data_IF_914729867366
#
_entry.id   IF_914729867366
#
_cell.length_a   1.000
_cell.length_b   1.000
_cell.length_c   1.000
_cell.angle_alpha   90.00
_cell.angle_beta   90.00
_cell.angle_gamma   90.00
#
_symmetry.space_group_name_H-M   'P 1'
#
loop_
_entity.id
_entity.type
_entity.pdbx_description
1 polymer ?
#
# COMPACT_ATOMS: atom_id res chain seq x y z
N UNK A 1 -21.02 16.07 36.32
CA UNK A 1 -21.46 14.77 35.65
C UNK A 1 -21.49 14.15 35.25
N UNK A 2 -21.06 13.01 35.27
CA UNK A 2 -20.38 11.97 34.24
C UNK A 2 -20.92 11.48 33.25
N UNK A 3 -20.69 11.24 32.14
CA UNK A 3 -21.85 10.97 31.25
C UNK A 3 -20.81 9.46 31.43
N UNK A 4 -21.31 8.58 31.04
CA UNK A 4 -20.90 7.31 30.63
C UNK A 4 -21.32 6.72 29.62
N UNK A 5 -20.58 5.78 28.52
CA UNK A 5 -20.93 5.92 27.18
C UNK A 5 -22.07 4.26 27.43
N UNK A 6 -22.82 4.57 26.68
CA UNK A 6 -23.99 3.17 26.41
C UNK A 6 -24.28 2.85 25.04
N UNK A 7 -23.75 1.60 24.75
CA UNK A 7 -23.77 0.98 23.81
C UNK A 7 -25.39 0.94 23.00
N UNK A 8 -25.87 1.42 22.53
CA UNK A 8 -27.19 1.87 21.78
C UNK A 8 -27.30 0.66 20.70
N UNK A 9 -28.76 0.22 20.14
CA UNK A 9 -28.99 -0.55 19.13
C UNK A 9 -29.92 0.77 18.17
N UNK A 10 -29.25 1.21 17.26
CA UNK A 10 -29.72 2.47 16.80
C UNK A 10 -31.20 1.92 16.05
N UNK A 11 -31.54 1.25 15.42
CA UNK A 11 -32.61 0.51 14.83
C UNK A 11 -33.53 0.30 16.04
N UNK A 12 -33.38 -0.17 17.44
CA UNK A 12 -34.57 0.10 17.75
C UNK A 12 -34.92 1.39 19.05
N UNK A 13 -33.83 2.17 18.88
CA UNK A 13 -33.65 3.40 19.40
C UNK A 13 -34.12 4.61 18.80
N UNK A 14 -33.96 4.68 17.64
CA UNK A 14 -35.09 5.60 16.33
C UNK A 14 -36.03 5.10 16.62
N UNK A 15 -36.25 3.76 16.25
CA UNK A 15 -37.94 3.59 16.33
C UNK A 15 -39.08 4.14 17.57
N UNK A 16 -38.09 3.62 18.27
CA UNK A 16 -38.65 4.22 20.22
C UNK A 16 -38.49 5.61 20.70
N UNK A 17 -37.80 6.30 20.08
CA UNK A 17 -37.50 7.53 20.47
C UNK A 17 -38.10 8.86 19.50
N UNK A 18 -38.02 8.42 18.12
CA UNK A 18 -38.34 9.06 17.05
C UNK A 18 -39.58 9.18 15.98
N UNK A 19 -39.93 7.56 16.45
CA UNK A 19 -40.60 6.68 15.38
C UNK A 19 -40.44 6.69 14.01
N UNK A 20 -38.64 6.82 13.60
CA UNK A 20 -38.27 6.49 12.48
C UNK A 20 -37.87 4.85 12.66
N UNK A 21 -38.30 4.51 10.97
CA UNK A 21 -37.57 3.16 10.92
C UNK A 21 -36.20 3.37 10.34
N UNK A 22 -35.39 2.31 10.95
CA UNK A 22 -33.91 2.57 10.07
C UNK A 22 -33.85 1.27 9.66
N UNK A 23 -33.30 1.21 8.34
CA UNK A 23 -32.65 0.05 7.25
C UNK A 23 -31.74 0.57 6.98
N UNK A 24 -30.69 -0.76 7.30
CA UNK A 24 -29.11 -0.94 6.98
C UNK A 24 -29.64 -1.28 5.79
N UNK A 25 -27.92 -0.89 5.25
CA UNK A 25 -28.06 -0.98 3.34
C UNK A 25 -27.02 -1.34 3.78
N UNK A 26 -26.08 -2.68 2.65
CA UNK A 26 -25.13 -2.93 2.19
C UNK A 26 -24.16 -2.09 1.76
N UNK A 27 -24.62 -0.96 0.73
CA UNK A 27 -23.70 -0.10 -0.02
C UNK A 27 -24.14 0.92 -0.53
N UNK A 28 -24.34 1.90 -1.22
CA UNK A 28 -24.71 3.03 -2.03
C UNK A 28 -25.69 2.42 -2.75
N UNK A 29 -25.69 1.66 -3.57
CA UNK A 29 -26.81 1.14 -4.81
C UNK A 29 -27.77 0.29 -3.65
N UNK A 30 -27.63 -0.21 -2.49
CA UNK A 30 -29.00 -0.42 -2.17
C UNK A 30 -29.60 0.67 -1.44
N UNK A 31 -28.82 1.96 -0.48
CA UNK A 31 -29.29 3.22 -0.45
C UNK A 31 -30.14 4.01 -1.52
N UNK A 32 -29.43 3.52 -2.63
CA UNK A 32 -30.36 4.45 -4.18
C UNK A 32 -31.56 3.63 -4.49
N UNK A 33 -31.96 2.40 -4.27
CA UNK A 33 -33.02 1.43 -3.92
C UNK A 33 -34.25 1.56 -3.18
N UNK A 34 -33.74 2.00 -1.65
CA UNK A 34 -34.60 2.20 -0.74
C UNK A 34 -35.15 3.56 -0.75
N UNK A 35 -34.53 4.88 -1.44
CA UNK A 35 -34.96 5.85 -1.66
C UNK A 35 -35.69 6.13 -2.97
N UNK A 36 -35.19 5.35 -3.88
CA UNK A 36 -35.59 5.72 -5.61
C UNK A 36 -36.68 4.73 -6.05
N UNK A 37 -36.45 3.62 -5.04
CA UNK A 37 -36.88 2.18 -6.20
C UNK A 37 -35.86 1.58 -6.86
N UNK A 38 -34.91 2.32 -7.59
CA UNK A 38 -34.31 1.98 -8.43
C UNK A 38 -32.83 1.30 -8.24
N UNK A 39 -32.46 0.37 -9.32
CA UNK A 39 -31.18 -0.70 -8.80
C UNK A 39 -30.59 -0.43 -10.20
N UNK A 40 -29.10 -0.24 -10.06
CA UNK A 40 -27.96 -0.15 -11.22
C UNK A 40 -28.17 -1.55 -11.67
N UNK A 41 -27.93 -1.94 -12.57
CA UNK A 41 -27.24 -3.75 -13.23
C UNK A 41 -25.40 -3.93 -12.25
N UNK A 42 -25.70 -4.75 -11.38
CA UNK A 42 -24.61 -5.09 -11.03
C UNK A 42 -23.60 -5.52 -12.40
N UNK A 43 -22.08 -4.85 -12.25
CA UNK A 43 -21.14 -5.45 -13.54
C UNK A 43 -20.97 -6.93 -13.17
N UNK A 44 -21.48 -7.67 -13.50
CA UNK A 44 -20.61 -9.09 -13.66
C UNK A 44 -19.28 -9.32 -13.60
N UNK A 45 -18.79 -9.94 -13.20
CA UNK A 45 -17.64 -10.38 -13.59
C UNK A 45 -17.94 -11.34 -15.28
N UNK A 46 -17.41 -10.88 -16.25
CA UNK A 46 -17.43 -11.62 -17.14
C UNK A 46 -15.98 -12.88 -17.44
N UNK A 47 -16.84 -14.35 -17.00
CA UNK A 47 -16.05 -14.99 -17.39
C UNK A 47 -14.85 -15.03 -16.32
N UNK A 48 -13.51 -15.73 -16.41
CA UNK A 48 -12.35 -16.03 -15.27
C UNK A 48 -11.18 -14.30 -16.00
N UNK A 49 -11.38 -13.63 -15.26
CA UNK A 49 -10.04 -12.73 -15.40
C UNK A 49 -8.52 -12.84 -14.68
N UNK A 50 -8.25 -13.55 -15.87
CA UNK A 50 -6.91 -14.00 -15.71
C UNK A 50 -6.06 -12.78 -15.13
N UNK A 51 -4.75 -12.74 -14.18
CA UNK A 51 -4.06 -11.49 -12.89
C UNK A 51 -2.57 -11.38 -14.21
N UNK A 52 -2.44 -10.96 -15.18
CA UNK A 52 -1.00 -11.06 -15.51
C UNK A 52 -0.35 -10.64 -14.88
N UNK A 53 1.13 -11.08 -14.52
CA UNK A 53 2.43 -10.34 -13.86
C UNK A 53 3.32 -11.05 -14.20
N UNK A 54 3.15 -11.83 -15.26
CA UNK A 54 4.61 -12.44 -16.36
C UNK A 54 5.30 -11.35 -17.02
N UNK A 55 5.19 -9.74 -16.88
CA UNK A 55 5.86 -9.02 -17.65
C UNK A 55 6.88 -8.58 -16.99
N UNK A 56 6.83 -9.16 -15.32
CA UNK A 56 8.18 -8.65 -14.36
C UNK A 56 8.82 -10.27 -14.20
N UNK A 57 8.50 -11.22 -15.38
CA UNK A 57 9.22 -12.52 -15.02
C UNK A 57 10.29 -12.78 -14.73
N UNK A 58 11.07 -11.86 -16.05
CA UNK A 58 12.81 -11.79 -16.16
C UNK A 58 13.15 -11.01 -15.21
N UNK A 59 12.90 -10.09 -14.76
CA UNK A 59 12.93 -8.56 -13.33
C UNK A 59 13.29 -9.66 -12.29
N UNK A 60 12.05 -10.27 -11.96
CA UNK A 60 11.97 -11.31 -10.80
C UNK A 60 12.99 -12.07 -10.51
N UNK A 61 13.79 -12.94 -11.71
CA UNK A 61 14.30 -14.24 -11.41
C UNK A 61 15.93 -12.68 -11.44
N UNK A 62 15.99 -12.18 -12.52
CA UNK A 62 17.34 -11.29 -11.92
C UNK A 62 17.41 -10.95 -10.26
N UNK A 63 16.63 -10.35 -9.91
CA UNK A 63 15.96 -10.08 -8.58
C UNK A 63 16.68 -10.97 -7.75
N UNK A 64 16.26 -12.34 -7.87
CA UNK A 64 16.37 -13.19 -6.85
C UNK A 64 17.80 -14.03 -7.19
N UNK A 65 18.06 -14.41 -8.19
CA UNK A 65 20.04 -14.30 -8.37
C UNK A 65 20.43 -12.83 -8.03
N UNK A 66 20.94 -11.78 -7.58
CA UNK A 66 21.35 -10.89 -7.37
C UNK A 66 20.94 -11.01 -5.91
N UNK A 67 19.63 -11.50 -5.48
CA UNK A 67 19.89 -10.90 -4.06
C UNK A 67 20.05 -12.11 -3.56
N UNK A 68 20.63 -14.00 -3.82
CA UNK A 68 21.18 -14.57 -3.32
C UNK A 68 22.79 -14.85 -3.10
N UNK A 69 23.02 -13.50 -4.38
CA UNK A 69 24.88 -13.14 -4.69
C UNK A 69 24.94 -12.52 -3.17
N UNK A 70 24.11 -11.12 -3.13
CA UNK A 70 24.46 -10.15 -2.55
C UNK A 70 24.52 -10.72 -1.02
N UNK A 71 23.41 -11.60 -0.06
CA UNK A 71 23.67 -12.25 0.81
C UNK A 71 24.95 -12.77 0.97
N UNK A 72 24.98 -14.13 -0.26
CA UNK A 72 26.38 -14.81 0.20
C UNK A 72 27.23 -14.23 0.41
N UNK A 73 27.45 -13.01 -0.30
CA UNK A 73 29.00 -12.03 0.11
C UNK A 73 28.74 -11.05 0.98
N UNK A 74 27.70 -10.90 1.88
CA UNK A 74 27.84 -10.27 2.59
C UNK A 74 28.16 -11.59 4.24
N UNK A 75 27.51 -12.53 3.88
CA UNK A 75 27.92 -13.82 4.85
C UNK A 75 29.19 -13.88 4.65
N UNK A 76 29.14 -14.16 4.11
CA UNK A 76 31.36 -14.72 3.66
C UNK A 76 32.12 -13.53 4.25
N UNK A 77 31.74 -11.97 4.38
CA UNK A 77 32.24 -10.96 4.64
C UNK A 77 32.10 -11.25 6.03
N UNK A 78 31.54 -10.79 7.01
CA UNK A 78 30.73 -10.92 8.18
C UNK A 78 31.63 -12.66 8.79
N UNK A 79 31.72 -13.15 7.98
CA UNK A 79 32.19 -14.91 8.80
C UNK A 79 33.66 -14.17 8.73
N UNK A 80 34.97 -13.38 7.67
CA UNK A 80 35.90 -13.05 7.88
C UNK A 80 36.52 -11.84 9.07
N UNK A 81 35.23 -10.94 9.69
CA UNK A 81 35.18 -10.30 10.28
C UNK A 81 36.02 -10.94 12.18
N UNK A 82 36.77 -9.83 12.68
CA UNK A 82 37.03 -10.27 13.91
C UNK A 82 36.28 -9.47 15.01
N UNK A 83 34.91 -9.58 14.66
CA UNK A 83 33.97 -9.26 15.63
C UNK A 83 34.02 -9.50 16.60
N UNK A 84 33.26 -9.24 18.08
CA UNK A 84 32.62 -10.20 19.40
C UNK A 84 31.57 -11.39 18.69
N UNK A 85 31.77 -12.36 19.41
CA UNK A 85 30.48 -13.11 19.28
C UNK A 85 29.05 -12.90 19.53
N UNK A 86 28.66 -12.22 19.73
CA UNK A 86 27.65 -11.04 20.78
C UNK A 86 27.13 -10.79 19.31
N UNK A 87 27.82 -9.70 18.92
CA UNK A 87 27.69 -8.81 17.88
C UNK A 87 27.18 -9.38 16.18
N UNK A 88 28.84 -10.96 15.84
CA UNK A 88 28.63 -11.89 14.84
C UNK A 88 27.23 -12.24 15.03
N UNK A 89 26.82 -12.71 16.13
CA UNK A 89 25.13 -13.68 15.95
C UNK A 89 24.08 -12.62 16.35
N UNK A 90 24.15 -11.49 16.17
CA UNK A 90 23.09 -10.13 16.14
C UNK A 90 23.38 -10.16 14.67
N UNK A 91 24.18 -10.02 13.60
CA UNK A 91 24.19 -9.33 12.68
C UNK A 91 24.05 -10.59 11.56
N UNK A 92 24.09 -12.13 12.15
CA UNK A 92 23.81 -13.36 11.16
C UNK A 92 22.00 -13.86 11.59
N UNK A 93 21.75 -12.94 12.44
CA UNK A 93 20.33 -13.25 12.81
C UNK A 93 19.25 -12.00 11.43
N UNK A 94 19.81 -10.94 11.21
CA UNK A 94 19.32 -10.48 9.89
C UNK A 94 19.48 -10.82 8.53
N UNK A 95 21.08 -11.45 8.15
CA UNK A 95 20.87 -12.45 7.26
C UNK A 95 20.25 -13.69 7.42
N UNK A 96 20.19 -14.48 8.45
CA UNK A 96 18.84 -15.24 8.42
C UNK A 96 17.65 -15.34 8.15
N UNK A 97 17.20 -13.87 8.44
CA UNK A 97 15.59 -13.67 8.15
C UNK A 97 15.73 -13.27 6.45
N UNK A 98 16.71 -12.42 5.92
CA UNK A 98 17.24 -12.42 4.60
C UNK A 98 16.97 -13.59 3.38
N UNK A 99 17.57 -14.66 4.14
CA UNK A 99 17.77 -16.15 3.44
C UNK A 99 15.93 -16.50 3.47
N UNK A 100 15.69 -16.56 4.55
CA UNK A 100 14.10 -16.75 4.67
C UNK A 100 12.80 -16.18 3.88
N UNK A 101 13.63 -14.71 3.21
CA UNK A 101 12.67 -14.10 2.33
C UNK A 101 13.02 -14.36 0.96
N UNK A 102 14.48 -15.00 0.81
CA UNK A 102 14.50 -15.63 -0.50
C UNK A 102 13.96 -16.29 -0.91
N UNK A 103 14.37 -17.79 0.15
CA UNK A 103 13.20 -18.65 0.19
C UNK A 103 12.03 -18.42 -0.19
N UNK A 104 10.94 -17.76 0.36
CA UNK A 104 9.92 -17.41 0.24
C UNK A 104 9.25 -16.63 -1.12
N UNK A 105 10.82 -15.90 -1.85
CA UNK A 105 10.56 -15.26 -2.83
C UNK A 105 10.73 -16.02 -3.84
N UNK A 106 11.68 -17.64 -4.40
CA UNK A 106 12.54 -18.53 -4.86
C UNK A 106 10.69 -19.02 -5.29
N UNK A 107 9.99 -19.60 -4.24
CA UNK A 107 8.43 -20.42 -4.14
C UNK A 107 8.03 -19.37 -5.25
N UNK A 108 7.84 -18.17 -4.77
CA UNK A 108 6.53 -17.73 -5.55
C UNK A 108 7.26 -17.24 -7.31
N UNK A 109 8.43 -16.92 -7.25
CA UNK A 109 8.56 -16.98 -8.78
C UNK A 109 8.38 -18.43 -9.52
N UNK A 110 8.24 -19.65 -8.49
CA UNK A 110 8.19 -20.89 -9.44
C UNK A 110 6.56 -20.72 -9.59
N UNK A 111 6.00 -20.09 -8.46
CA UNK A 111 4.53 -20.17 -9.08
C UNK A 111 3.82 -19.33 -9.48
N UNK A 112 4.66 -18.56 -10.40
CA UNK A 112 4.13 -17.43 -11.32
C UNK A 112 4.03 -16.53 -10.99
N UNK A 113 3.99 -15.52 -9.06
CA UNK A 113 4.07 -14.92 -8.58
C UNK A 113 5.20 -14.04 -8.47
N UNK A 114 4.92 -13.22 -9.68
CA UNK A 114 6.67 -12.55 -9.94
C UNK A 114 6.48 -10.88 -9.15
N UNK A 115 5.66 -10.52 -8.94
CA UNK A 115 5.27 -9.12 -8.41
C UNK A 115 5.82 -8.82 -6.97
N UNK A 116 4.89 -10.23 -6.45
CA UNK A 116 4.84 -10.59 -5.06
C UNK A 116 6.78 -10.90 -4.59
N UNK A 117 7.42 -12.00 -5.58
CA UNK A 117 8.27 -12.09 -5.45
C UNK A 117 9.34 -10.93 -5.06
N UNK A 118 9.18 -9.90 -6.22
CA UNK A 118 10.12 -8.70 -6.44
C UNK A 118 9.82 -8.08 -4.89
N UNK A 119 8.36 -7.93 -4.27
CA UNK A 119 8.07 -7.25 -3.34
C UNK A 119 8.88 -8.12 -1.69
N UNK A 120 9.01 -9.30 -1.86
CA UNK A 120 9.14 -10.25 -0.94
C UNK A 120 11.10 -9.42 -0.86
N UNK A 121 11.65 -10.30 -2.24
CA UNK A 121 13.14 -9.80 -2.44
C UNK A 121 13.74 -8.44 -1.79
N UNK A 122 12.63 -7.33 -2.13
CA UNK A 122 13.05 -6.04 -1.39
C UNK A 122 13.29 -5.77 -0.24
N UNK A 123 12.84 -7.07 0.58
CA UNK A 123 12.83 -6.72 2.07
C UNK A 123 14.31 -7.64 2.38
N UNK A 124 14.59 -8.69 2.08
CA UNK A 124 15.86 -9.57 1.57
C UNK A 124 16.86 -8.01 1.93
N UNK A 125 17.27 -7.54 0.50
CA UNK A 125 17.74 -6.25 0.40
C UNK A 125 17.83 -5.49 1.43
N UNK A 126 16.67 -5.19 1.92
CA UNK A 126 17.11 -4.36 2.91
C UNK A 126 17.58 -4.99 4.08
N UNK A 127 17.33 -6.14 4.82
CA UNK A 127 17.90 -6.86 5.79
C UNK A 127 19.11 -7.07 5.66
N UNK A 128 19.98 -7.53 4.11
CA UNK A 128 21.20 -7.69 3.67
C UNK A 128 21.84 -6.26 4.17
N UNK A 129 21.23 -5.16 3.50
CA UNK A 129 21.79 -4.08 3.49
C UNK A 129 21.74 -3.81 4.95
N UNK A 130 21.56 -3.84 5.96
CA UNK A 130 21.31 -2.82 7.21
C UNK A 130 22.71 -4.10 7.87
N UNK A 131 22.85 -4.95 7.38
CA UNK A 131 24.29 -5.97 8.05
C UNK A 131 25.19 -5.29 6.77
N UNK A 132 25.62 -4.34 5.82
CA UNK A 132 26.26 -4.33 5.55
C UNK A 132 26.94 -3.00 5.55
N UNK A 133 25.51 -1.91 5.37
CA UNK A 133 26.02 -0.35 6.04
C UNK A 133 26.03 -0.75 7.57
N UNK A 134 26.33 -1.67 8.64
CA UNK A 134 26.87 -1.35 9.74
C UNK A 134 27.95 -2.24 10.01
N UNK A 135 28.40 -3.09 8.63
CA UNK A 135 30.31 -3.96 8.95
C UNK A 135 30.84 -2.58 8.00
N UNK A 136 30.77 -1.58 6.70
CA UNK A 136 31.20 -1.35 6.07
C UNK A 136 31.25 0.56 6.20
N UNK A 137 30.40 0.85 7.02
CA UNK A 137 30.21 2.72 7.45
C UNK A 137 30.87 2.87 8.34
N UNK A 138 31.67 3.29 8.44
CA UNK A 138 32.90 3.83 9.30
C UNK A 138 31.83 5.22 9.83
N UNK A 139 32.39 5.98 8.64
CA UNK A 139 31.32 7.36 9.09
C UNK A 139 30.14 7.67 8.15
N UNK A 140 28.91 7.37 9.12
CA UNK A 140 27.58 7.96 8.79
C UNK A 140 27.36 8.93 8.21
N UNK A 141 28.01 10.27 8.50
CA UNK A 141 27.65 11.50 7.53
C UNK A 141 28.14 11.52 6.33
N UNK A 142 29.26 10.77 6.39
CA UNK A 142 29.94 10.65 4.83
C UNK A 142 28.98 9.84 3.92
N UNK A 143 28.65 8.50 4.30
CA UNK A 143 27.75 7.78 3.88
C UNK A 143 26.33 8.23 3.81
N UNK A 144 25.95 9.16 3.94
CA UNK A 144 24.53 9.65 3.83
C UNK A 144 24.87 11.19 2.74
N UNK A 145 25.55 11.26 2.94
CA UNK A 145 26.17 12.59 1.30
C UNK A 145 26.24 11.87 0.60
N UNK A 146 26.91 10.54 0.44
CA UNK A 146 27.22 9.76 -0.83
C UNK A 146 25.44 9.58 -1.45
N UNK A 147 25.16 9.17 -0.09
CA UNK A 147 23.53 8.52 -0.81
C UNK A 147 22.51 9.43 -1.18
N UNK A 148 22.48 10.52 -0.16
CA UNK A 148 22.06 11.79 -1.18
C UNK A 148 22.17 12.08 -2.35
N UNK A 149 23.61 12.33 -2.56
CA UNK A 149 24.21 12.30 -4.02
C UNK A 149 23.83 11.16 -5.20
N UNK A 150 23.62 9.94 -4.96
CA UNK A 150 22.91 9.03 -5.57
C UNK A 150 21.31 8.95 -5.73
N UNK A 151 20.35 9.32 -4.55
CA UNK A 151 19.00 9.90 -5.04
C UNK A 151 19.16 11.18 -5.99
N UNK A 152 19.64 12.28 -5.36
CA UNK A 152 19.68 12.97 -6.87
C UNK A 152 19.64 13.15 -7.69
N UNK A 153 21.08 12.17 -8.31
CA UNK A 153 21.31 11.83 -9.61
C UNK A 153 20.20 10.89 -9.91
N UNK A 154 19.76 9.75 -9.48
CA UNK A 154 18.25 9.05 -9.77
C UNK A 154 17.12 9.96 -9.93
N UNK A 155 17.10 11.43 -8.99
CA UNK A 155 15.73 12.22 -9.44
C UNK A 155 16.17 12.82 -10.83
N UNK A 156 16.85 13.37 -10.62
CA UNK A 156 17.04 13.80 -12.15
C UNK A 156 16.87 13.28 -13.48
N UNK A 157 17.44 11.56 -13.54
CA UNK A 157 16.92 10.87 -14.00
C UNK A 157 15.67 11.00 -14.46
N UNK A 158 15.00 10.71 -13.48
CA UNK A 158 13.28 10.60 -13.10
C UNK A 158 12.57 11.57 -14.12
N UNK A 159 13.41 13.09 -13.48
CA UNK A 159 12.78 14.31 -13.90
C UNK A 159 12.71 14.52 -15.90
N UNK A 160 14.17 13.78 -16.32
CA UNK A 160 13.95 14.01 -17.47
C UNK A 160 13.55 13.26 -18.49
N UNK A 161 13.07 11.89 -17.77
CA UNK A 161 12.54 10.59 -18.86
C UNK A 161 10.72 11.24 -18.40
N UNK A 162 10.57 11.81 -17.34
CA UNK A 162 9.10 11.65 -17.04
C UNK A 162 8.42 12.21 -18.25
N UNK A 163 9.40 13.64 -19.01
CA UNK A 163 8.76 14.54 -19.92
C UNK A 163 8.20 13.62 -20.86
N UNK A 164 8.94 12.61 -21.64
CA UNK A 164 7.65 11.44 -22.68
C UNK A 164 7.29 10.34 -22.64
N UNK A 165 7.38 10.41 -20.81
CA UNK A 165 6.04 9.19 -20.64
C UNK A 165 4.54 9.49 -20.82
N UNK A 166 4.53 8.64 -21.95
CA UNK A 166 2.83 8.31 -22.74
C UNK A 166 2.08 7.13 -22.09
N UNK A 167 0.44 7.52 -22.29
CA UNK A 167 0.04 6.52 -21.99
C UNK A 167 -0.36 6.47 -20.72
N UNK A 168 -2.11 5.43 -20.37
CA UNK A 168 -1.99 5.65 -19.14
C UNK A 168 -0.86 4.20 -18.09
N UNK A 169 -0.65 2.98 -18.95
CA UNK A 169 0.16 2.10 -18.36
C UNK A 169 1.77 3.10 -18.29
N UNK A 170 2.14 3.69 -18.74
CA UNK A 170 3.40 4.74 -18.59
C UNK A 170 3.22 5.09 -17.36
N UNK A 171 2.17 5.97 -17.51
CA UNK A 171 2.01 6.90 -15.62
C UNK A 171 1.75 5.97 -14.67
N UNK A 172 1.20 4.88 -14.65
CA UNK A 172 0.91 4.02 -13.69
C UNK A 172 2.63 3.36 -13.30
N UNK A 173 3.11 2.98 -13.94
CA UNK A 173 4.96 2.73 -13.72
C UNK A 173 5.47 3.93 -13.26
N UNK A 174 5.39 5.11 -13.62
CA UNK A 174 5.97 6.37 -13.33
C UNK A 174 5.35 6.90 -12.01
N UNK A 175 4.14 6.87 -11.91
CA UNK A 175 3.77 6.98 -10.20
C UNK A 175 4.24 6.17 -9.61
N UNK A 176 4.63 5.05 -9.54
CA UNK A 176 5.81 4.11 -8.82
C UNK A 176 6.47 4.24 -8.46
N UNK A 177 7.34 5.17 -9.59
CA UNK A 177 8.84 5.21 -9.87
C UNK A 177 8.66 6.91 -8.39
N UNK A 178 7.78 7.86 -9.18
CA UNK A 178 7.69 8.41 -8.11
C UNK A 178 7.85 8.49 -6.93
N UNK A 179 6.78 7.98 -6.48
CA UNK A 179 6.55 7.32 -4.83
C UNK A 179 7.45 6.76 -4.50
N UNK A 180 8.43 5.81 -4.96
CA UNK A 180 9.34 5.33 -4.45
C UNK A 180 10.89 6.54 -4.26
N UNK A 181 10.99 7.01 -5.31
CA UNK A 181 11.68 8.36 -4.73
C UNK A 181 11.68 8.86 -3.27
N UNK A 182 10.07 9.54 -3.40
CA UNK A 182 9.69 9.68 -2.22
C UNK A 182 9.77 9.39 -0.94
N UNK A 183 9.98 8.00 -0.86
CA UNK A 183 9.93 7.24 -0.33
C UNK A 183 11.84 7.17 0.14
N UNK A 184 12.91 7.31 -1.02
CA UNK A 184 14.02 7.00 -0.66
C UNK A 184 14.54 8.57 0.34
N UNK A 185 13.47 9.49 -0.45
CA UNK A 185 14.35 10.39 0.42
C UNK A 185 13.69 10.54 1.60
N UNK A 186 12.63 10.22 2.20
CA UNK A 186 12.16 10.36 3.50
C UNK A 186 12.79 9.80 4.36
N UNK A 187 13.04 8.30 3.97
CA UNK A 187 14.20 7.58 4.53
C UNK A 187 15.65 7.99 4.94
N UNK A 188 16.01 8.90 3.77
CA UNK A 188 17.28 9.33 3.71
C UNK A 188 17.04 10.90 5.03
N UNK A 189 15.63 11.37 4.94
CA UNK A 189 15.92 12.15 5.86
C UNK A 189 15.87 11.78 7.35
N UNK A 190 15.43 9.84 7.66
CA UNK A 190 14.94 9.75 8.77
C UNK A 190 16.88 9.32 9.30
N UNK A 191 17.42 9.11 8.22
CA UNK A 191 18.44 8.56 8.18
C UNK A 191 19.16 9.86 9.13
N UNK A 192 18.96 10.79 8.62
CA UNK A 192 19.90 12.10 9.09
C UNK A 192 19.48 12.61 10.31
N UNK A 193 18.35 11.89 11.20
CA UNK A 193 18.03 12.54 12.64
C UNK A 193 18.33 11.55 13.47
N UNK A 194 18.83 10.07 13.01
CA UNK A 194 19.20 9.46 14.35
C UNK A 194 20.66 9.17 14.48
N UNK A 195 20.37 8.62 15.89
CA UNK A 195 21.70 9.52 16.83
C UNK A 195 22.68 7.38 16.91
N UNK A 196 21.91 6.72 16.87
CA UNK A 196 22.45 5.62 16.75
C UNK A 196 22.32 5.12 15.75
N UNK A 197 23.50 3.87 15.09
CA UNK A 197 24.13 3.26 14.14
C UNK A 197 23.09 2.28 13.70
N UNK A 198 22.84 1.78 14.15
CA UNK A 198 21.92 0.33 14.21
C UNK A 198 20.61 1.34 13.40
N UNK A 199 19.62 2.18 14.04
CA UNK A 199 18.46 2.89 12.94
C UNK A 199 19.20 3.43 11.94
N UNK A 200 20.35 4.04 12.18
CA UNK A 200 20.74 4.99 10.40
C UNK A 200 21.38 4.10 9.61
N UNK A 201 21.84 2.76 10.04
CA UNK A 201 21.89 1.82 8.90
C UNK A 201 20.66 0.99 8.23
N UNK A 202 19.23 0.96 9.26
CA UNK A 202 18.60 0.40 8.47
C UNK A 202 17.82 1.64 7.71
N UNK A 203 17.97 3.03 7.95
CA UNK A 203 17.41 3.91 7.06
C UNK A 203 18.15 4.22 5.44
N UNK A 204 19.40 4.38 6.05
CA UNK A 204 20.23 4.47 4.86
C UNK A 204 20.07 3.01 4.07
N UNK A 205 20.55 1.91 4.30
CA UNK A 205 19.38 0.68 3.74
C UNK A 205 18.36 0.85 2.82
N UNK A 206 17.53 1.08 3.73
CA UNK A 206 16.23 1.11 3.07
C UNK A 206 16.23 2.58 1.75
N UNK A 207 16.28 3.63 2.09
CA UNK A 207 16.62 4.59 1.45
C UNK A 207 17.58 4.22 -0.21
N UNK A 208 18.62 3.63 -0.14
CA UNK A 208 19.78 3.42 -0.73
C UNK A 208 18.75 2.28 -1.68
N UNK A 209 18.15 1.27 -1.13
CA UNK A 209 17.48 -0.06 -1.80
C UNK A 209 16.01 0.75 -2.73
N UNK A 210 15.50 1.69 -2.01
CA UNK A 210 14.19 2.63 -2.63
C UNK A 210 14.80 3.20 -3.84
N UNK A 211 16.14 3.83 -3.52
CA UNK A 211 16.23 4.47 -5.08
C UNK A 211 16.59 3.31 -5.93
N UNK A 212 16.98 2.69 -5.91
CA UNK A 212 17.76 1.37 -6.63
C UNK A 212 16.06 0.64 -7.45
N UNK A 213 15.19 0.92 -7.05
CA UNK A 213 13.85 0.70 -7.46
C UNK A 213 13.42 1.63 -8.38
N UNK A 214 13.51 2.77 -8.19
CA UNK A 214 12.88 3.86 -8.86
C UNK A 214 13.40 3.24 -10.18
N UNK A 215 14.69 3.31 -10.22
CA UNK A 215 15.18 2.53 -12.00
C UNK A 215 14.19 1.67 -12.01
N UNK A 216 14.10 0.40 -11.56
CA UNK A 216 12.81 -0.86 -12.59
C UNK A 216 11.86 -0.03 -12.68
N UNK A 217 11.02 0.80 -12.09
CA UNK A 217 9.71 1.16 -12.51
C UNK A 217 9.56 2.29 -13.76
N UNK A 218 10.96 3.49 -13.33
CA UNK A 218 11.25 4.40 -14.40
C UNK A 218 11.55 3.41 -15.79
N UNK A 219 12.32 2.42 -15.71
CA UNK A 219 12.62 1.54 -17.08
C UNK A 219 11.48 1.04 -17.41
N UNK A 220 10.27 0.60 -16.89
CA UNK A 220 8.99 -0.29 -17.10
C UNK A 220 7.88 0.75 -17.29
N UNK A 221 7.99 2.32 -16.68
CA UNK A 221 7.31 3.56 -17.55
C UNK A 221 7.86 4.17 -19.30
N UNK A 222 9.07 3.92 -19.14
CA UNK A 222 9.75 3.65 -20.38
C UNK A 222 9.40 2.51 -21.40
N UNK A 223 9.64 1.61 -21.17
CA UNK A 223 9.12 0.34 -21.29
C UNK A 223 7.73 0.33 -22.48
N UNK A 224 6.44 0.48 -21.62
CA UNK A 224 5.02 0.73 -21.76
C UNK A 224 4.46 1.91 -21.85
N UNK A 225 5.65 3.23 -22.15
CA UNK A 225 5.00 4.57 -22.76
C UNK A 225 4.80 3.97 -24.24
N UNK A 226 3.13 4.36 -24.21
CA UNK A 226 2.38 3.99 -25.42
C UNK A 226 1.61 5.01 -25.79
N UNK A 227 1.12 5.42 -26.77
CA UNK A 227 -0.03 6.16 -27.02
C UNK A 227 0.04 7.86 -26.90
N UNK A 228 -0.98 8.48 -26.61
CA UNK A 228 -0.59 10.03 -26.13
C UNK A 228 -0.14 10.64 -25.15
N UNK A 229 0.83 11.65 -25.20
CA UNK A 229 0.92 12.38 -24.14
C UNK A 229 0.11 12.88 -23.34
N UNK A 230 -0.09 12.44 -21.89
CA UNK A 230 -1.11 12.88 -21.36
C UNK A 230 -0.76 14.27 -20.86
N UNK A 231 -1.76 15.18 -20.71
CA UNK A 231 -1.85 17.07 -20.16
C UNK A 231 -1.66 17.01 -18.68
N UNK A 232 -0.44 17.34 -18.39
CA UNK A 232 -0.19 17.80 -17.16
C UNK A 232 -0.94 18.44 -16.32
N UNK A 233 -1.76 20.01 -16.81
CA UNK A 233 -2.95 20.32 -16.73
C UNK A 233 -4.14 19.21 -15.78
N UNK A 234 -4.22 18.52 -16.46
CA UNK A 234 -5.23 17.10 -16.63
C UNK A 234 -5.05 16.09 -15.57
N UNK A 235 -3.38 15.95 -15.18
CA UNK A 235 -2.90 15.37 -13.82
C UNK A 235 -2.85 16.15 -12.98
N UNK A 236 -2.27 17.67 -12.78
CA UNK A 236 -2.56 18.19 -11.60
C UNK A 236 -4.25 18.64 -11.51
N UNK A 237 -5.16 18.41 -12.20
CA UNK A 237 -6.21 19.18 -11.87
C UNK A 237 -7.15 17.48 -11.19
N UNK A 238 -6.52 16.44 -11.30
CA UNK A 238 -7.08 15.07 -11.13
C UNK A 238 -6.29 14.35 -9.48
N UNK A 239 -4.86 14.92 -9.60
CA UNK A 239 -4.16 14.62 -8.20
C UNK A 239 -4.94 15.88 -7.51
N UNK A 240 -5.42 17.26 -7.34
CA UNK A 240 -6.02 18.25 -6.50
C UNK A 240 -7.36 17.45 -6.25
N UNK A 241 -8.22 16.87 -7.02
CA UNK A 241 -9.35 16.10 -6.72
C UNK A 241 -9.63 15.31 -5.57
N UNK A 242 -8.51 14.60 -5.96
CA UNK A 242 -8.00 13.18 -5.20
C UNK A 242 -7.67 13.59 -3.75
N UNK A 243 -6.72 14.18 -4.00
CA UNK A 243 -6.06 14.76 -2.27
C UNK A 243 -7.63 16.17 -1.57
N UNK A 244 -8.27 16.89 -2.34
CA UNK A 244 -9.49 16.79 -1.63
C UNK A 244 -10.26 15.31 -0.90
N UNK A 245 -11.07 14.78 -1.70
CA UNK A 245 -11.77 13.44 -1.55
C UNK A 245 -10.60 12.56 -0.47
N UNK A 246 -9.76 12.47 -0.71
CA UNK A 246 -8.63 11.77 0.64
C UNK A 246 -8.80 12.52 2.17
N UNK A 247 -9.03 14.16 2.04
CA UNK A 247 -8.91 15.10 2.92
C UNK A 247 -10.53 14.91 3.87
N UNK A 248 -11.03 15.12 2.63
CA UNK A 248 -12.78 14.95 3.25
C UNK A 248 -12.89 13.61 3.85
N UNK A 249 -12.47 12.35 3.78
CA UNK A 249 -12.63 10.81 4.35
C UNK A 249 -12.03 10.98 5.55
N UNK A 250 -10.87 11.50 5.32
CA UNK A 250 -9.88 11.56 6.12
C UNK A 250 -10.72 12.08 7.71
N UNK A 251 -10.49 13.46 7.27
CA UNK A 251 -11.51 14.57 8.56
C UNK A 251 -12.80 13.50 8.99
N UNK A 252 -13.41 13.07 8.34
CA UNK A 252 -14.73 12.29 8.73
C UNK A 252 -14.33 11.25 9.72
N UNK A 253 -13.10 10.36 9.22
CA UNK A 253 -12.69 8.94 10.10
C UNK A 253 -12.52 9.82 11.42
N UNK A 254 -11.51 10.69 11.07
CA UNK A 254 -10.79 11.57 12.52
C UNK A 254 -11.63 11.42 13.45
N UNK A 255 -12.81 12.35 13.19
CA UNK A 255 -14.04 12.68 14.35
C UNK A 255 -14.60 11.72 14.97
N UNK A 256 -14.91 10.44 14.36
CA UNK A 256 -15.43 9.18 14.29
C UNK A 256 -14.41 8.28 15.89
N UNK A 257 -13.05 7.89 14.91
CA UNK A 257 -12.23 7.26 15.84
C UNK A 257 -10.76 7.80 16.60
N UNK A 258 -10.73 9.14 16.30
CA UNK A 258 -9.40 9.88 16.93
C UNK A 258 -8.50 9.85 15.95
N UNK A 259 -7.81 10.59 16.47
CA UNK A 259 -5.75 10.30 15.82
C UNK A 259 -5.51 9.41 15.31
N UNK A 260 -4.97 8.35 16.71
CA UNK A 260 -4.53 7.82 16.58
C UNK A 260 -4.44 6.72 15.36
N UNK A 261 -6.06 6.22 15.45
CA UNK A 261 -5.93 5.00 13.95
C UNK A 261 -5.99 5.47 12.74
N UNK A 262 -5.74 6.77 12.51
CA UNK A 262 -5.52 7.28 11.18
C UNK A 262 -3.84 8.10 10.91
N UNK A 263 -3.10 7.77 12.00
CA UNK A 263 -2.03 8.19 11.88
C UNK A 263 -1.38 8.27 10.54
N UNK A 264 -1.45 6.98 9.72
CA UNK A 264 -0.91 6.48 8.16
C UNK A 264 -1.80 7.15 7.46
N UNK A 265 -2.87 7.48 7.27
CA UNK A 265 -3.74 7.92 6.39
C UNK A 265 -3.39 9.42 6.35
N UNK A 266 -3.36 9.91 7.53
CA UNK A 266 -2.73 11.29 7.69
C UNK A 266 -1.40 11.52 7.16
N UNK A 267 0.08 10.51 7.31
CA UNK A 267 0.91 10.51 6.48
C UNK A 267 1.02 10.59 5.15
N UNK A 268 0.10 9.84 4.47
CA UNK A 268 -0.06 9.64 3.55
C UNK A 268 -0.70 10.84 2.59
N UNK A 269 -1.91 11.37 3.26
CA UNK A 269 -2.08 12.90 3.13
C UNK A 269 -1.22 13.51 2.76
N UNK A 270 -0.36 13.99 3.82
CA UNK A 270 0.85 15.12 3.66
C UNK A 270 1.72 15.12 3.06
N UNK A 271 2.43 13.54 2.64
CA UNK A 271 2.76 12.67 0.99
C UNK A 271 2.18 13.32 -0.12
N UNK A 272 0.54 13.31 -0.24
CA UNK A 272 0.29 13.68 -1.42
C UNK A 272 0.11 15.20 -1.90
N UNK A 273 -0.32 15.98 -0.60
CA UNK A 273 0.50 17.38 -0.57
C UNK A 273 1.85 17.55 -0.83
N UNK A 274 2.61 17.38 -0.79
CA UNK A 274 4.33 17.35 -0.93
C UNK A 274 4.55 17.24 -2.00
N UNK A 275 3.63 15.84 -2.55
CA UNK A 275 4.14 15.86 -3.95
C UNK A 275 3.62 16.27 -4.80
N UNK A 276 2.55 16.95 -4.68
CA UNK A 276 1.51 18.03 -5.43
C UNK A 276 2.08 19.09 -5.68
N UNK A 277 3.14 19.79 -4.14
CA UNK A 277 3.78 21.21 -4.55
C UNK A 277 4.71 20.83 -5.21
N UNK A 278 5.83 20.04 -5.46
CA UNK A 278 6.86 19.24 -5.70
C UNK A 278 6.63 18.85 -7.47
N UNK A 279 5.11 19.24 -8.05
CA UNK A 279 4.70 19.17 -9.16
C UNK A 279 4.73 17.54 -9.54
N UNK A 280 4.88 16.62 -8.73
CA UNK A 280 4.44 15.07 -9.47
C UNK A 280 3.34 14.39 -9.25
N UNK A 281 2.26 15.09 -9.92
CA UNK A 281 1.49 15.18 -9.55
C UNK A 281 0.93 13.29 -9.72
N UNK A 282 1.29 12.65 -10.54
CA UNK A 282 1.09 11.30 -10.22
C UNK A 282 1.36 10.36 -9.06
N UNK A 283 2.38 10.70 -8.69
CA UNK A 283 2.96 10.65 -7.02
C UNK A 283 1.65 10.84 -6.14
N UNK A 284 1.19 12.06 -6.52
CA UNK A 284 0.37 13.02 -5.60
C UNK A 284 -1.05 11.89 -5.40
N UNK A 285 -1.19 12.15 -6.77
CA UNK A 285 -3.02 11.22 -6.82
C UNK A 285 -2.65 9.74 -6.05
N UNK A 286 -1.75 8.93 -6.37
CA UNK A 286 -1.22 7.72 -5.66
C UNK A 286 -1.53 7.82 -4.28
N UNK A 287 -0.82 8.47 -3.36
CA UNK A 287 -0.82 8.80 -1.90
C UNK A 287 -1.68 9.51 -1.45
N UNK A 288 -3.02 10.14 -2.28
CA UNK A 288 -4.02 10.55 -1.84
C UNK A 288 -5.46 9.46 -2.26
N UNK A 289 -5.10 8.19 -3.05
CA UNK A 289 -5.71 6.94 -2.99
C UNK A 289 -5.24 6.14 -1.70
N UNK A 290 -4.09 6.08 -1.83
CA UNK A 290 -3.30 5.53 -0.29
C UNK A 290 -4.22 5.89 1.15
N UNK A 291 -4.20 7.08 1.61
CA UNK A 291 -4.69 7.90 2.30
C UNK A 291 -6.16 7.70 2.44
N UNK A 292 -7.00 7.63 1.24
CA UNK A 292 -8.62 7.14 1.10
C UNK A 292 -8.90 6.00 1.60
N UNK A 293 -7.61 4.97 1.21
CA UNK A 293 -7.99 3.31 1.34
C UNK A 293 -7.69 3.51 3.23
N UNK A 294 -6.17 3.79 3.65
CA UNK A 294 -6.45 3.33 4.81
C UNK A 294 -7.03 4.11 5.66
N UNK A 295 -7.57 5.43 5.48
CA UNK A 295 -8.77 5.82 6.49
C UNK A 295 -10.46 4.98 6.10
N UNK A 296 -10.29 4.97 4.68
CA UNK A 296 -11.40 3.58 4.80
C UNK A 296 -11.21 2.28 5.08
N UNK A 297 -10.41 1.69 5.22
CA UNK A 297 -10.27 0.46 5.91
C UNK A 297 -9.92 0.73 7.84
N UNK A 298 -9.84 1.55 7.94
CA UNK A 298 -9.67 1.75 9.91
C UNK A 298 -11.49 1.96 9.75
N UNK A 299 -12.30 2.68 9.08
CA UNK A 299 -13.63 2.65 9.55
C UNK A 299 -13.76 1.15 9.16
N UNK A 300 -13.99 0.49 8.32
CA UNK A 300 -14.44 -0.87 8.08
C UNK A 300 -13.88 -1.35 9.19
N UNK A 301 -12.76 -1.77 9.00
CA UNK A 301 -12.24 -2.60 10.57
C UNK A 301 -12.95 -1.99 12.07
N UNK A 302 -12.69 -0.83 12.44
CA UNK A 302 -13.33 -0.32 13.06
C UNK A 302 -14.95 -0.51 13.79
N UNK A 303 -15.55 -0.86 12.91
CA UNK A 303 -17.05 -0.81 13.11
C UNK A 303 -17.46 -2.31 12.98
N UNK A 304 -16.69 -3.45 12.46
CA UNK A 304 -16.74 -4.67 11.95
C UNK A 304 -17.38 -5.43 12.98
N UNK A 305 -16.75 -4.63 14.13
CA UNK A 305 -16.20 -5.89 14.98
C UNK A 305 -15.36 -6.58 15.04
N UNK A 306 -14.61 -7.34 15.94
CA UNK A 306 -13.57 -8.67 15.43
C UNK A 306 -14.42 -9.88 14.93
N UNK A 307 -15.65 -9.70 14.20
CA UNK A 307 -16.25 -11.17 14.05
C UNK A 307 -15.47 -11.22 12.55
N UNK A 308 -14.66 -12.68 12.49
CA UNK A 308 -14.31 -13.05 11.53
C UNK A 308 -14.68 -13.44 10.27
N UNK A 309 -16.23 -13.50 10.06
CA UNK A 309 -16.98 -13.28 9.82
C UNK A 309 -17.56 -12.28 8.41
N UNK A 310 -17.27 -11.68 9.66
CA UNK A 310 -17.42 -9.98 8.47
C UNK A 310 -17.18 -9.54 7.60
N UNK A 311 -15.60 -9.84 8.60
CA UNK A 311 -14.03 -9.66 7.83
C UNK A 311 -13.61 -10.19 6.64
N UNK A 312 -14.06 -11.46 6.59
CA UNK A 312 -13.85 -12.32 5.54
C UNK A 312 -14.98 -12.05 4.34
N UNK A 313 -15.60 -11.03 4.39
CA UNK A 313 -17.26 -11.17 3.32
C UNK A 313 -16.37 -10.00 2.90
N UNK A 314 -15.86 -8.61 3.60
CA UNK A 314 -14.90 -7.31 3.03
C UNK A 314 -13.94 -8.11 2.34
N UNK A 315 -12.95 -8.79 2.63
CA UNK A 315 -11.98 -8.93 1.73
C UNK A 315 -12.53 -9.29 0.62
N UNK A 316 -13.17 -10.41 0.95
CA UNK A 316 -13.88 -11.58 -0.74
C UNK A 316 -14.18 -9.99 -1.62
N UNK A 317 -15.27 -9.14 -1.07
CA UNK A 317 -15.97 -8.50 -1.87
C UNK A 317 -14.97 -7.44 -2.44
N UNK A 318 -14.03 -6.88 -1.61
CA UNK A 318 -12.79 -6.56 -2.25
C UNK A 318 -11.67 -6.48 -3.21
N UNK A 319 -11.65 -8.25 -3.21
CA UNK A 319 -11.50 -8.75 -4.16
C UNK A 319 -12.19 -8.91 -5.24
N UNK A 320 -13.16 -9.14 -5.20
CA UNK A 320 -14.36 -9.25 -6.44
C UNK A 320 -14.70 -7.52 -7.08
N UNK A 321 -14.50 -6.78 -6.12
CA UNK A 321 -14.36 -5.01 -6.95
C UNK A 321 -13.24 -5.08 -7.50
N UNK A 322 -12.07 -5.39 -6.69
CA UNK A 322 -10.63 -5.14 -8.33
C UNK A 322 -10.96 -5.94 -9.19
N UNK A 323 -11.46 -7.29 -8.77
CA UNK A 323 -11.49 -7.71 -10.24
C UNK A 323 -12.69 -6.98 -11.47
N UNK A 324 -13.25 -6.35 -11.16
CA UNK A 324 -14.47 -5.97 -11.32
C UNK A 324 -13.66 -5.01 -11.81
N UNK A 325 -12.73 -4.13 -11.39
CA UNK A 325 -11.86 -2.61 -11.55
C UNK A 325 -11.27 -2.96 -12.84
N UNK A 326 -10.46 -4.17 -12.66
CA UNK A 326 -9.33 -4.48 -13.70
C UNK A 326 -10.68 -4.77 -15.01
N UNK A 327 -11.22 -5.30 -14.89
CA UNK A 327 -12.39 -5.68 -16.32
C UNK A 327 -12.48 -4.43 -16.76
N UNK A 328 -13.03 -3.59 -15.96
CA UNK A 328 -13.04 -1.89 -16.53
C UNK A 328 -12.25 -1.40 -17.44
N UNK A 329 -11.01 -1.31 -16.46
CA UNK A 329 -9.61 -1.24 -17.64
C UNK A 329 -9.99 -1.45 -18.90
N UNK A 330 -10.05 -2.58 -18.77
CA UNK A 330 -9.33 -3.44 -20.04
C UNK A 330 -10.92 -3.21 -21.39
N UNK A 331 -11.77 -3.48 -20.92
CA UNK A 331 -13.06 -2.97 -21.67
C UNK A 331 -13.11 -1.42 -22.25
N UNK A 332 -12.41 -0.51 -21.41
CA UNK A 332 -12.29 1.17 -21.78
C UNK A 332 -10.65 1.07 -22.73
N UNK A 333 -9.87 -0.14 -23.13
CA UNK A 333 -8.86 -0.45 -24.13
C UNK A 333 -7.35 0.09 -23.46
N UNK A 334 -7.28 -0.64 -22.01
CA UNK A 334 -5.78 -0.57 -21.25
C UNK A 334 -5.66 -1.35 -20.16
N UNK A 335 -4.55 -2.24 -20.09
CA UNK A 335 -4.20 -3.18 -19.43
C UNK A 335 -3.76 -2.40 -17.65
N UNK A 336 -4.18 -2.73 -16.96
CA UNK A 336 -4.21 -1.82 -15.68
C UNK A 336 -2.96 -2.88 -15.01
N UNK A 337 -1.39 -2.82 -15.58
CA UNK A 337 -0.71 -3.73 -15.10
C UNK A 337 -0.29 -3.53 -13.65
N UNK A 338 0.17 -2.05 -12.94
CA UNK A 338 0.14 -1.83 -11.56
C UNK A 338 -0.69 -2.75 -10.46
N UNK A 339 -2.60 -2.74 -10.99
CA UNK A 339 -3.27 -3.20 -10.27
C UNK A 339 -2.92 -4.33 -10.43
N UNK A 340 -2.66 -5.04 -11.65
CA UNK A 340 -2.74 -6.27 -11.01
C UNK A 340 -1.51 -7.42 -10.42
N UNK A 341 -0.54 -6.22 -10.46
CA UNK A 341 0.53 -6.76 -8.99
C UNK A 341 0.08 -6.87 -7.63
N UNK A 342 -0.56 -5.35 -7.60
CA UNK A 342 -1.47 -5.35 -6.21
C UNK A 342 -2.62 -6.57 -5.72
N UNK A 343 -3.00 -7.02 -6.65
CA UNK A 343 -4.25 -8.27 -6.69
C UNK A 343 -3.10 -9.43 -6.79
N UNK A 344 -2.03 -9.44 -7.21
CA UNK A 344 -1.37 -10.93 -7.02
C UNK A 344 -0.87 -10.48 -5.64
N UNK A 345 -0.81 -9.59 -5.11
CA UNK A 345 0.12 -9.60 -3.57
C UNK A 345 -1.36 -9.68 -2.53
N UNK A 346 -2.14 -8.80 -2.92
CA UNK A 346 -3.14 -9.37 -1.80
C UNK A 346 -3.74 -10.60 -1.90
N UNK A 347 -3.32 -11.49 -2.91
CA UNK A 347 -3.86 -13.46 -3.14
C UNK A 347 -2.86 -13.71 -1.81
N UNK A 348 -1.35 -13.35 -2.77
CA UNK A 348 -0.53 -13.90 -1.46
C UNK A 348 -0.73 -13.55 0.04
N UNK A 349 -0.78 -12.24 0.17
CA UNK A 349 -1.27 -11.63 2.08
C UNK A 349 -2.77 -12.88 2.40
N UNK A 350 -3.50 -13.46 2.03
CA UNK A 350 -4.76 -14.05 1.83
C UNK A 350 -4.85 -15.32 1.66
N UNK A 351 -3.50 -16.35 1.45
CA UNK A 351 -2.72 -17.62 1.52
C UNK A 351 -2.37 -17.30 2.81
N UNK A 352 -1.60 -16.35 3.43
CA UNK A 352 -0.93 -16.37 4.88
C UNK A 352 -1.68 -15.99 5.46
N UNK A 353 -2.99 -16.11 5.66
CA UNK A 353 -3.99 -15.53 6.57
C UNK A 353 -4.23 -14.23 7.34
N UNK A 354 -3.16 -13.14 6.15
CA UNK A 354 -2.98 -11.77 6.38
C UNK A 354 -4.13 -10.89 6.22
N UNK A 355 -5.60 -10.96 6.75
CA UNK A 355 -6.35 -10.64 5.99
C UNK A 355 -6.39 -9.18 6.03
N UNK A 356 -5.66 -8.33 7.08
CA UNK A 356 -5.87 -6.90 6.72
C UNK A 356 -5.06 -6.69 5.87
N UNK A 357 -3.29 -7.01 5.36
CA UNK A 357 -2.61 -6.59 4.41
C UNK A 357 -3.15 -7.50 2.65
N UNK A 358 -4.33 -8.62 2.65
CA UNK A 358 -5.08 -8.40 1.76
C UNK A 358 -6.02 -7.67 1.46
N UNK A 359 -7.01 -7.54 2.56
CA UNK A 359 -8.03 -6.53 2.52
C UNK A 359 -7.26 -5.15 1.71
N UNK A 360 -5.74 -4.60 2.08
CA UNK A 360 -5.78 -3.26 1.76
C UNK A 360 -4.95 -3.64 0.17
N UNK A 361 -4.72 -4.72 -0.42
CA UNK A 361 -4.10 -4.66 -1.16
C UNK A 361 -4.72 -4.86 -2.34
N UNK A 362 -5.98 -5.84 -2.16
CA UNK A 362 -7.11 -5.82 -3.01
C UNK A 362 -7.70 -4.03 -3.17
N UNK A 363 -8.10 -2.99 -2.23
CA UNK A 363 -8.40 -2.30 -2.35
C UNK A 363 -7.34 -0.78 -3.29
N UNK A 364 -5.63 -1.53 -3.05
CA UNK A 364 -5.29 -0.57 -4.01
C UNK A 364 -5.27 -1.01 -5.54
N UNK A 365 -5.62 -2.15 -5.74
CA UNK A 365 -5.58 -2.94 -6.90
C UNK A 365 -6.80 -2.12 -7.48
N UNK A 366 -8.16 -2.40 -6.91
CA UNK A 366 -9.01 -1.47 -7.17
C UNK A 366 -9.06 -0.07 -8.00
N UNK A 367 -8.54 0.64 -6.64
CA UNK A 367 -8.32 2.12 -6.56
C UNK A 367 -7.46 2.59 -8.08
N UNK A 368 -6.33 1.81 -8.36
CA UNK A 368 -5.20 1.79 -9.17
C UNK A 368 -6.11 1.35 -10.49
N UNK A 369 -6.68 0.43 -10.69
CA UNK A 369 -7.67 0.08 -12.13
C UNK A 369 -8.17 1.53 -12.99
N UNK A 370 -8.88 2.19 -11.91
CA UNK A 370 -9.83 3.37 -11.79
C UNK A 370 -8.49 4.46 -11.63
N UNK A 371 -7.55 4.86 -11.55
CA UNK A 371 -6.93 6.11 -10.95
C UNK A 371 -7.25 6.97 -12.70
N UNK A 372 -7.13 6.41 -13.49
CA UNK A 372 -6.55 7.19 -14.48
C UNK A 372 -8.03 7.02 -15.40
N UNK A 373 -9.49 6.45 -15.08
CA UNK A 373 -10.60 5.89 -15.74
C UNK A 373 -10.52 7.18 -17.00
N UNK A 374 -10.96 8.27 -16.26
CA UNK A 374 -11.60 9.86 -17.01
C UNK A 374 -10.25 10.39 -17.75
N UNK A 375 -9.46 9.24 -18.13
CA UNK A 375 -8.44 9.97 -19.02
C UNK A 375 -8.38 9.13 -19.96
N UNK A 376 -9.08 8.00 -20.65
CA UNK A 376 -9.57 7.04 -21.48
C UNK A 376 -10.72 7.61 -22.02
N UNK A 377 -10.62 7.95 -23.41
CA UNK A 377 -11.64 8.56 -24.17
C UNK A 377 -13.16 7.71 -24.57
N UNK A 378 -13.12 6.37 -23.64
CA UNK A 378 -14.75 5.81 -23.80
C UNK A 378 -15.49 6.50 -22.68
N UNK A 379 -16.54 6.90 -23.36
CA UNK A 379 -17.80 6.93 -22.32
C UNK A 379 -18.83 5.14 -22.63
N UNK A 380 -18.08 4.51 -21.12
CA UNK A 380 -19.42 3.93 -21.07
C UNK A 380 -20.54 4.20 -20.45
N UNK A 381 -21.48 3.89 -21.34
CA UNK A 381 -23.03 4.03 -20.92
C UNK A 381 -23.48 3.79 -19.62
N UNK A 382 -24.28 3.82 -18.54
CA UNK A 382 -24.34 3.53 -17.79
C UNK A 382 -26.29 3.04 -17.85
N UNK A 383 -26.63 1.74 -17.58
CA UNK A 383 -27.60 1.14 -17.92
C UNK A 383 -28.78 0.90 -16.60
N UNK A 384 -29.72 2.04 -16.33
CA UNK A 384 -30.72 1.88 -15.22
C UNK A 384 -31.26 0.26 -15.65
N UNK A 385 -31.73 -0.05 -14.71
CA UNK A 385 -32.93 -1.49 -14.30
C UNK A 385 -34.18 -0.81 -14.00
N UNK A 386 -34.70 -1.19 -14.32
CA UNK A 386 -36.54 -0.42 -13.99
C UNK A 386 -36.93 -0.69 -12.68
N UNK A 387 -37.92 0.02 -11.99
CA UNK A 387 -38.61 -0.13 -10.62
C UNK A 387 -38.91 -1.49 -9.99
N UNK A 388 -38.30 -1.78 -9.11
CA UNK A 388 -38.91 -2.92 -8.02
C UNK A 388 -39.60 -2.56 -6.91
N UNK A 389 -40.25 -3.35 -6.28
CA UNK A 389 -41.23 -2.83 -4.82
C UNK A 389 -39.96 -2.94 -4.21
N UNK A 390 -40.58 -1.68 -2.80
CA UNK A 390 -38.99 -1.68 -1.78
C UNK A 390 -40.09 -2.83 -1.18
N UNK A 391 -38.96 -3.89 -0.40
CA UNK A 391 -39.40 -4.69 0.66
C UNK A 391 -39.22 -4.28 2.03
N UNK A 392 -40.47 -4.59 3.13
CA UNK A 392 -40.56 -4.29 4.28
C UNK A 392 -39.17 -4.74 5.37
N UNK A 393 -38.74 -4.02 5.74
CA UNK A 393 -37.84 -4.68 6.95
C UNK A 393 -37.95 -5.63 7.75
N UNK A 394 -37.39 -6.99 7.64
CA UNK A 394 -37.32 -7.85 8.71
C UNK A 394 -36.11 -7.76 9.74
N UNK A 395 -36.55 -8.14 11.31
CA UNK A 395 -35.97 -7.61 12.39
C UNK A 395 -34.82 -9.01 12.47
N UNK A 396 -33.55 -8.57 12.64
CA UNK A 396 -31.98 -9.42 12.76
C UNK A 396 -32.15 -9.21 14.70
N UNK A 397 -31.29 -10.62 14.77
CA UNK A 397 -31.01 -10.60 16.25
C UNK A 397 -30.39 -9.96 17.20
N UNK A 398 -30.81 -9.58 18.00
CA UNK A 398 -29.37 -8.97 19.01
C UNK A 398 -28.33 -10.20 19.65
N UNK A 399 -27.33 -9.39 19.43
CA UNK A 399 -26.29 -10.36 20.26
C UNK A 399 -25.17 -9.24 21.16
N UNK A 400 -25.11 -10.04 22.67
CA UNK A 400 -24.39 -9.07 23.44
C UNK A 400 -22.97 -8.93 23.34
N UNK A 401 -22.68 -7.92 24.22
CA UNK A 401 -21.06 -7.42 24.29
C UNK A 401 -19.79 -7.76 24.03
N UNK A 402 -18.93 -8.20 23.44
CA UNK A 402 -17.59 -8.06 23.65
C UNK A 402 -17.05 -7.35 24.04
N UNK A 403 -15.76 -7.76 24.60
CA UNK A 403 -14.96 -6.25 24.85
C UNK A 403 -13.61 -5.89 23.80
N UNK A 404 -13.84 -4.58 23.95
CA UNK A 404 -12.22 -4.04 22.83
C UNK A 404 -11.25 -4.67 23.15
N UNK A 405 -10.57 -5.32 21.86
CA UNK A 405 -9.29 -5.26 21.84
C UNK A 405 -8.81 -4.83 21.33
N UNK A 406 -7.94 -3.85 20.70
CA UNK A 406 -7.60 -2.76 20.12
C UNK A 406 -6.19 -3.76 19.12
N UNK A 407 -6.55 -3.98 18.13
CA UNK A 407 -5.15 -4.14 16.92
C UNK A 407 -4.27 -3.35 16.36
N UNK A 408 -3.15 -2.91 16.95
CA UNK A 408 -2.38 -1.77 16.22
C UNK A 408 -1.99 -2.16 15.43
N UNK A 409 -1.20 -1.53 14.44
CA UNK A 409 -0.97 -2.18 13.03
C UNK A 409 0.18 -2.51 13.16
N UNK A 410 0.11 -3.80 12.43
CA UNK A 410 1.30 -4.37 11.91
C UNK A 410 1.59 -3.68 10.54
N UNK A 411 2.12 -2.41 10.59
CA UNK A 411 2.70 -1.61 9.38
C UNK A 411 4.22 -1.36 9.49
N UNK A 412 4.89 -1.77 10.87
CA UNK A 412 6.11 -1.47 11.01
C UNK A 412 7.00 -2.58 11.45
N UNK A 413 7.42 -3.68 10.26
CA UNK A 413 8.46 -4.65 10.67
C UNK A 413 9.45 -3.70 9.88
N UNK A 414 10.23 -3.15 11.18
CA UNK A 414 11.66 -2.14 10.59
C UNK A 414 11.73 -1.17 12.03
N UNK A 415 10.77 -0.95 12.89
CA UNK A 415 11.38 0.00 13.84
C UNK A 415 11.16 -0.03 15.11
N UNK A 416 10.84 -2.02 15.79
CA UNK A 416 11.28 -2.06 16.97
C UNK A 416 12.14 -3.19 17.96
N UNK A 417 13.19 -3.27 16.45
CA UNK A 417 14.26 -4.18 17.31
C UNK A 417 15.50 -3.17 18.11
N UNK A 418 15.62 -1.60 17.65
CA UNK A 418 16.21 -0.89 18.19
C UNK A 418 16.44 -0.23 19.46
N UNK A 419 15.44 -0.01 20.17
CA UNK A 419 14.65 0.29 21.33
C UNK A 419 15.19 -0.48 22.82
N UNK A 420 15.14 -1.88 22.47
CA UNK A 420 15.50 -2.94 23.16
C UNK A 420 16.52 -2.81 23.73
N UNK A 421 17.67 -2.87 22.92
CA UNK A 421 18.99 -2.37 23.50
C UNK A 421 20.13 -1.41 23.74
N UNK A 422 19.73 -0.07 23.12
CA UNK A 422 19.95 1.35 23.48
C UNK A 422 20.10 1.08 25.36
N UNK A 423 18.77 0.82 26.06
CA UNK A 423 18.73 0.23 27.56
C UNK A 423 20.12 -0.72 27.98
N UNK A 424 20.66 -1.53 27.47
CA UNK A 424 21.44 -2.47 27.79
C UNK A 424 22.71 -2.10 27.53
N UNK A 425 23.12 -1.22 27.01
CA UNK A 425 24.75 -0.91 26.12
C UNK A 425 25.18 0.50 26.95
N UNK A 426 23.78 1.24 27.52
CA UNK A 426 24.43 2.16 28.70
C UNK A 426 24.76 1.74 30.64
N UNK A 427 24.17 0.63 30.81
CA UNK A 427 24.99 0.02 31.54
C UNK A 427 26.07 -0.78 31.91
N UNK A 428 27.41 -0.63 30.78
CA UNK A 428 28.42 -1.33 30.75
C UNK A 428 29.75 -0.23 30.43
N UNK A 429 29.54 0.69 31.20
CA UNK A 429 30.94 1.90 31.23
C UNK A 429 31.34 2.11 33.14
#
# INVERSE_FOLDING_TARGET
IITKPKKVNVVEYAKEKYDVDVIEVKDINDAIFYFTGKNFAEREIKGEIEIKTDFLSKKANEALERNVEYHDAIKEYLDSLNISKYEKRYLERYLDTAEDFIDNAKDNVNNGKYYTALSILFNSEIYVGVVDEYIHTDDFDTRIEELEGKIESIDSELKEKREDIRGIIGLEFLSAAEKRMKEAYDYLNEAKNYNDTANAAHSIAYADKRADTVKLWLDLAVEYSEGDKISLDNLKADAWKRIEEAKLVYVYVESLVGDDPVSDALQSLNAAQSEYEAERYTSALFYAIESNIRSSITIELSMSGNDPSIIGEKIQRAKDDAKIAIQLSREEGYEPMLAECYYEYGTNFEEKEDAANAFRMYKYSKEVALAYKHLSTSEVPVSIVTETPIPTATEIPKEEGSKLILILGSGLIGLFIGIIISSAFKQGK
#
